data_IF_367993895074
#
_entry.id   IF_367993895074
#
_cell.length_a   1.000
_cell.length_b   1.000
_cell.length_c   1.000
_cell.angle_alpha   90.00
_cell.angle_beta   90.00
_cell.angle_gamma   90.00
#
_symmetry.space_group_name_H-M   'P 1'
#
loop_
_entity.id
_entity.type
_entity.pdbx_description
1 polymer ?
#
# COMPACT_ATOMS: atom_id res chain seq x y z
N UNK A 1 33.48 3.89 -66.59
CA UNK A 1 33.18 3.15 -67.58
C UNK A 1 33.64 1.45 -67.26
N UNK A 2 32.35 0.73 -66.59
CA UNK A 2 31.62 -0.32 -67.27
C UNK A 2 32.64 -1.67 -67.13
N UNK A 3 32.38 -2.44 -66.28
CA UNK A 3 31.43 -3.45 -66.02
C UNK A 3 31.47 -4.65 -65.23
N UNK A 4 30.38 -5.33 -64.72
CA UNK A 4 29.94 -6.57 -64.22
C UNK A 4 29.73 -7.10 -65.17
N UNK A 5 30.10 -8.92 -65.74
CA UNK A 5 29.00 -9.34 -64.87
C UNK A 5 28.73 -10.58 -65.01
N UNK A 6 28.06 -11.62 -64.47
CA UNK A 6 27.92 -13.31 -64.49
C UNK A 6 28.26 -14.28 -63.40
N UNK A 7 27.24 -14.94 -62.91
CA UNK A 7 26.88 -16.55 -63.16
C UNK A 7 27.64 -17.46 -62.96
N UNK A 8 27.75 -18.66 -62.42
CA UNK A 8 26.05 -19.32 -61.42
C UNK A 8 26.00 -20.69 -60.75
N UNK A 9 25.57 -20.92 -60.30
CA UNK A 9 25.22 -22.38 -59.59
C UNK A 9 26.26 -23.50 -60.05
N UNK A 10 26.44 -24.27 -58.61
CA UNK A 10 26.48 -25.57 -58.77
C UNK A 10 25.35 -26.00 -57.12
N UNK A 11 24.59 -27.26 -58.44
CA UNK A 11 24.07 -27.77 -56.62
C UNK A 11 24.64 -28.84 -56.53
N UNK A 12 24.63 -29.42 -55.57
CA UNK A 12 24.55 -31.02 -54.71
C UNK A 12 23.98 -31.34 -54.13
N UNK A 13 23.36 -32.77 -54.21
CA UNK A 13 22.05 -32.74 -53.95
C UNK A 13 22.28 -34.69 -53.13
N UNK A 14 22.32 -34.90 -51.96
CA UNK A 14 22.02 -35.96 -51.08
C UNK A 14 21.49 -36.03 -49.88
N UNK A 15 20.53 -36.25 -49.56
CA UNK A 15 19.99 -37.80 -49.57
C UNK A 15 19.74 -38.08 -48.13
N UNK A 16 18.74 -38.42 -47.52
CA UNK A 16 18.24 -39.50 -46.76
C UNK A 16 18.85 -39.59 -45.33
N UNK A 17 17.73 -39.84 -43.96
CA UNK A 17 17.77 -39.93 -42.46
C UNK A 17 16.96 -39.84 -42.36
N UNK A 18 16.14 -40.72 -41.92
CA UNK A 18 15.09 -41.44 -41.17
C UNK A 18 14.49 -40.93 -39.77
N UNK A 19 13.68 -41.66 -38.76
CA UNK A 19 12.98 -41.94 -37.60
C UNK A 19 12.86 -40.98 -36.51
N UNK A 20 11.70 -41.03 -36.08
CA UNK A 20 11.81 -41.01 -34.44
C UNK A 20 10.73 -39.68 -33.93
N UNK A 21 9.45 -39.50 -33.86
CA UNK A 21 8.31 -39.79 -32.97
C UNK A 21 8.57 -38.80 -31.54
N UNK A 22 7.56 -37.91 -32.19
CA UNK A 22 6.60 -37.45 -30.36
C UNK A 22 7.47 -36.61 -29.82
N UNK A 23 7.23 -35.55 -29.58
CA UNK A 23 6.64 -34.73 -28.38
C UNK A 23 5.09 -33.61 -28.58
N UNK A 24 4.63 -33.91 -27.79
CA UNK A 24 3.46 -33.44 -27.81
C UNK A 24 4.24 -31.80 -26.99
N UNK A 25 4.62 -30.87 -27.65
CA UNK A 25 3.87 -29.68 -27.08
C UNK A 25 2.94 -28.55 -26.73
N UNK A 26 2.69 -28.87 -25.60
CA UNK A 26 1.92 -28.20 -24.68
C UNK A 26 2.04 -27.07 -24.43
N UNK A 27 0.88 -26.27 -25.31
CA UNK A 27 0.37 -24.69 -25.35
C UNK A 27 0.98 -23.90 -23.60
N UNK A 28 2.30 -23.86 -23.68
CA UNK A 28 3.08 -23.18 -22.43
C UNK A 28 2.69 -21.71 -22.63
N UNK A 29 1.83 -21.08 -23.80
CA UNK A 29 2.05 -19.64 -23.94
C UNK A 29 0.91 -19.06 -23.59
N UNK A 30 0.18 -19.64 -22.66
CA UNK A 30 -1.18 -18.62 -22.26
C UNK A 30 -0.63 -18.61 -20.87
N UNK A 31 0.04 -18.44 -20.22
CA UNK A 31 0.17 -18.29 -18.39
C UNK A 31 1.59 -17.49 -18.10
N UNK A 32 1.77 -16.54 -18.57
CA UNK A 32 2.59 -14.99 -18.20
C UNK A 32 2.05 -14.12 -18.80
N UNK A 33 0.68 -14.07 -19.57
CA UNK A 33 0.64 -12.79 -19.65
C UNK A 33 -1.48 -11.93 -19.06
N UNK A 34 -1.57 -13.09 -18.54
CA UNK A 34 -2.34 -12.60 -17.41
C UNK A 34 -2.65 -12.41 -16.18
N UNK A 35 -2.86 -10.98 -16.01
CA UNK A 35 -3.09 -10.45 -14.65
C UNK A 35 -1.92 -9.87 -13.51
N UNK A 36 -1.14 -9.50 -14.67
CA UNK A 36 -0.68 -7.95 -13.63
C UNK A 36 -1.73 -6.62 -14.33
N UNK A 37 -2.70 -6.86 -13.68
CA UNK A 37 -4.54 -5.94 -14.20
C UNK A 37 -4.66 -4.78 -13.20
N UNK A 38 -3.86 -4.90 -12.34
CA UNK A 38 -3.66 -3.23 -11.19
C UNK A 38 -3.06 -2.30 -12.58
N UNK A 39 -4.18 -1.49 -11.98
CA UNK A 39 -4.19 -0.28 -12.94
C UNK A 39 -4.54 1.02 -11.72
N UNK A 40 -3.25 1.85 -11.52
CA UNK A 40 -3.24 2.71 -10.38
C UNK A 40 -3.12 3.98 -10.95
N UNK A 41 -4.04 4.92 -10.47
CA UNK A 41 -4.34 6.41 -10.78
C UNK A 41 -4.35 7.64 -9.06
N UNK A 42 -3.16 8.30 -9.03
CA UNK A 42 -2.90 9.10 -8.45
C UNK A 42 -4.12 10.44 -8.74
N UNK A 43 -5.69 10.48 -7.90
CA UNK A 43 -6.36 11.89 -7.65
C UNK A 43 -5.33 13.23 -7.04
N UNK A 44 -5.31 13.79 -7.97
CA UNK A 44 -4.67 15.03 -7.69
C UNK A 44 -6.32 16.04 -8.14
N UNK A 45 -6.53 16.90 -7.27
CA UNK A 45 -7.44 17.80 -7.25
C UNK A 45 -7.72 19.13 -7.95
N UNK A 46 -5.89 19.34 -8.75
CA UNK A 46 -6.04 19.88 -9.88
C UNK A 46 -6.84 20.02 -11.13
N UNK A 47 -6.72 18.76 -11.74
CA UNK A 47 -7.20 18.02 -12.86
C UNK A 47 -8.91 18.24 -13.11
N UNK A 48 -9.78 18.35 -11.82
CA UNK A 48 -11.10 18.59 -11.70
C UNK A 48 -11.54 19.50 -12.39
N UNK A 49 -10.95 20.67 -13.47
CA UNK A 49 -11.49 22.14 -13.81
C UNK A 49 -12.18 22.49 -13.18
N UNK A 50 -12.46 22.58 -11.38
CA UNK A 50 -12.56 23.38 -10.20
C UNK A 50 -11.59 24.25 -9.12
N UNK A 51 -12.33 25.51 -8.70
CA UNK A 51 -11.00 26.27 -8.26
C UNK A 51 -11.10 26.46 -6.73
N UNK A 52 -10.67 27.15 -6.04
CA UNK A 52 -10.70 27.48 -4.66
C UNK A 52 -12.41 27.60 -4.26
N UNK A 53 -12.51 27.03 -3.46
CA UNK A 53 -13.77 27.35 -2.73
C UNK A 53 -14.93 26.36 -3.60
N UNK A 54 -14.70 25.83 -4.60
CA UNK A 54 -15.24 25.09 -5.45
C UNK A 54 -15.99 23.69 -4.92
N UNK A 55 -17.45 23.11 -4.72
CA UNK A 55 -17.86 22.06 -4.30
C UNK A 55 -17.24 20.82 -5.20
N UNK A 56 -16.56 20.05 -4.68
CA UNK A 56 -16.36 18.39 -4.62
C UNK A 56 -17.57 17.69 -4.80
N UNK A 57 -18.61 17.34 -5.50
CA UNK A 57 -18.81 15.83 -5.37
C UNK A 57 -18.78 15.03 -6.07
N UNK A 58 -18.02 14.82 -7.42
CA UNK A 58 -17.96 13.66 -7.86
C UNK A 58 -16.25 14.11 -8.08
N UNK A 59 -15.77 12.70 -8.80
CA UNK A 59 -14.44 12.35 -8.78
C UNK A 59 -14.05 11.44 -10.22
N UNK A 60 -13.99 12.19 -11.58
CA UNK A 60 -13.82 11.04 -12.43
C UNK A 60 -12.81 10.22 -12.66
N UNK A 61 -12.39 8.98 -12.46
CA UNK A 61 -11.14 8.32 -12.75
C UNK A 61 -11.19 7.71 -14.09
N UNK A 62 -9.90 7.32 -14.60
CA UNK A 62 -9.52 6.60 -15.75
C UNK A 62 -9.97 5.21 -15.63
N UNK A 63 -9.93 4.81 -14.18
CA UNK A 63 -10.29 3.00 -13.81
C UNK A 63 -11.31 3.11 -14.72
N UNK A 64 -12.42 3.61 -15.16
CA UNK A 64 -13.87 2.79 -15.43
C UNK A 64 -14.69 3.28 -14.48
N UNK A 65 -14.70 4.03 -13.60
CA UNK A 65 -15.59 4.82 -11.99
C UNK A 65 -15.42 5.46 -11.88
N UNK A 66 -16.49 6.24 -11.47
CA UNK A 66 -16.36 7.83 -10.82
C UNK A 66 -16.82 7.35 -8.97
N UNK A 67 -16.16 8.39 -8.62
CA UNK A 67 -16.35 8.62 -7.32
C UNK A 67 -17.30 9.82 -6.99
N UNK A 68 -18.40 9.23 -5.90
CA UNK A 68 -18.84 10.51 -5.65
C UNK A 68 -18.59 10.76 -3.78
N UNK A 69 -18.36 12.55 -4.21
CA UNK A 69 -17.93 12.69 -2.55
C UNK A 69 -18.79 12.96 -1.83
N UNK A 70 -18.88 12.75 -1.02
CA UNK A 70 -20.14 13.37 0.56
C UNK A 70 -19.23 14.16 1.63
N UNK A 71 -19.87 14.80 2.46
CA UNK A 71 -19.35 15.13 3.67
C UNK A 71 -20.43 15.17 4.63
N UNK A 72 -20.22 14.37 5.54
CA UNK A 72 -20.94 14.20 6.72
C UNK A 72 -21.21 15.17 8.12
N UNK A 73 -21.04 16.15 7.72
CA UNK A 73 -21.01 17.13 8.85
C UNK A 73 -22.55 18.16 8.37
N UNK A 74 -23.13 18.29 9.45
CA UNK A 74 -24.70 18.90 9.28
C UNK A 74 -24.38 20.35 8.40
N UNK A 75 -25.04 20.93 7.22
CA UNK A 75 -24.80 22.13 6.40
C UNK A 75 -23.08 22.21 5.84
N UNK A 76 -22.10 21.48 5.99
CA UNK A 76 -20.79 21.50 5.48
C UNK A 76 -20.73 20.82 3.71
N UNK A 77 -19.99 20.99 2.95
CA UNK A 77 -19.59 20.43 1.73
C UNK A 77 -17.79 20.33 1.47
N UNK A 78 -18.07 19.23 0.73
CA UNK A 78 -16.55 19.29 0.52
C UNK A 78 -16.07 20.08 -0.82
N UNK A 79 -14.91 20.78 -0.68
CA UNK A 79 -14.56 22.12 -1.31
C UNK A 79 -12.93 21.95 -1.82
N UNK A 80 -12.30 22.52 -2.61
CA UNK A 80 -10.93 22.74 -2.58
C UNK A 80 -10.30 23.82 -2.22
N UNK A 81 -9.20 23.52 -1.31
CA UNK A 81 -8.22 24.60 -1.30
C UNK A 81 -7.46 24.50 -1.62
N UNK A 82 -6.98 25.48 -3.02
CA UNK A 82 -5.83 25.99 -3.39
C UNK A 82 -4.33 26.17 -2.08
N UNK A 83 -3.44 25.27 -1.75
CA UNK A 83 -2.15 25.94 -1.55
C UNK A 83 -1.50 27.02 -1.83
N UNK A 84 -1.44 26.96 -3.03
CA UNK A 84 -0.82 27.86 -4.17
C UNK A 84 -0.84 29.13 -4.06
N UNK A 85 -2.41 29.41 -3.44
CA UNK A 85 -2.55 31.16 -4.05
C UNK A 85 -3.03 31.90 -2.73
N UNK A 86 -1.56 31.74 -2.39
CA UNK A 86 -1.69 32.60 -0.88
C UNK A 86 -2.33 33.73 -0.59
N UNK A 87 -3.20 33.93 0.70
CA UNK A 87 -4.14 35.10 1.48
C UNK A 87 -5.40 34.67 1.46
N UNK A 88 -5.90 33.35 1.84
CA UNK A 88 -7.49 33.14 2.17
C UNK A 88 -7.79 33.23 3.44
N UNK A 89 -8.85 33.04 4.09
CA UNK A 89 -9.16 33.73 5.33
C UNK A 89 -9.06 32.33 6.47
N UNK A 90 -8.09 31.31 5.94
CA UNK A 90 -8.00 30.10 6.87
C UNK A 90 -6.79 30.18 7.60
N UNK A 91 -7.79 30.41 8.44
CA UNK A 91 -6.31 30.72 10.04
C UNK A 91 -5.80 29.48 10.26
N UNK A 92 -6.48 28.46 10.30
CA UNK A 92 -5.77 27.55 10.94
C UNK A 92 -5.08 26.39 9.78
N UNK A 93 -5.72 26.60 8.42
CA UNK A 93 -4.92 25.82 7.64
C UNK A 93 -3.61 26.33 7.33
N UNK A 94 -3.59 27.68 7.38
CA UNK A 94 -2.28 28.59 7.15
C UNK A 94 -1.63 29.46 8.29
N UNK A 95 -0.63 28.80 9.07
CA UNK A 95 0.21 29.27 9.92
C UNK A 95 0.86 30.56 9.16
N UNK A 96 0.97 31.67 9.82
CA UNK A 96 0.83 33.04 9.50
C UNK A 96 0.31 33.57 7.68
N UNK A 97 -0.26 32.94 7.37
CA UNK A 97 -0.76 33.11 6.07
C UNK A 97 -0.22 32.08 5.08
N UNK A 98 0.66 30.87 5.08
CA UNK A 98 1.25 30.28 4.84
C UNK A 98 0.90 28.08 5.49
N UNK A 99 0.67 27.52 4.57
CA UNK A 99 0.59 26.07 4.96
C UNK A 99 2.40 26.22 4.37
N UNK A 100 3.27 25.92 5.31
CA UNK A 100 4.90 25.57 4.79
C UNK A 100 5.49 24.11 4.17
N UNK A 101 4.81 23.40 4.01
CA UNK A 101 4.77 22.02 3.32
C UNK A 101 4.24 21.83 2.63
N UNK A 102 2.76 22.82 2.23
CA UNK A 102 2.07 22.72 1.40
C UNK A 102 2.32 23.11 -0.06
N UNK A 103 3.46 23.74 -0.12
CA UNK A 103 4.46 24.05 -1.67
C UNK A 103 3.78 22.87 -2.41
N UNK A 104 3.22 23.18 -3.39
CA UNK A 104 3.19 22.82 -4.51
C UNK A 104 2.79 20.87 -4.39
N UNK A 105 1.46 21.12 -3.99
CA UNK A 105 0.38 20.24 -3.66
C UNK A 105 -0.31 20.86 -4.30
N UNK A 106 -0.99 22.01 -4.95
CA UNK A 106 -1.75 22.44 -5.83
C UNK A 106 -3.33 22.78 -4.70
N UNK A 107 -4.31 22.26 -5.21
CA UNK A 107 -5.62 21.56 -4.61
C UNK A 107 -5.69 20.76 -3.24
N UNK A 108 -6.24 21.01 -2.45
CA UNK A 108 -6.40 20.13 -1.65
C UNK A 108 -8.29 19.64 -1.38
N UNK A 109 -8.44 18.66 -1.12
CA UNK A 109 -9.97 18.70 -0.40
C UNK A 109 -10.06 18.50 0.71
N UNK A 110 -11.07 19.50 1.20
CA UNK A 110 -11.07 19.99 2.65
C UNK A 110 -12.47 20.17 3.16
N UNK A 111 -12.95 19.80 4.35
CA UNK A 111 -14.17 20.07 4.70
C UNK A 111 -14.81 21.63 5.41
N UNK A 112 -15.62 22.35 4.48
CA UNK A 112 -15.66 23.83 4.74
C UNK A 112 -16.31 24.37 5.97
N UNK A 113 -16.07 25.36 6.13
CA UNK A 113 -16.19 26.11 7.71
C UNK A 113 -17.82 25.82 7.66
N UNK A 114 -18.86 25.53 8.91
CA UNK A 114 -20.04 26.09 8.52
C UNK A 114 -20.47 27.53 8.80
N UNK A 115 -19.56 28.39 8.96
CA UNK A 115 -19.98 29.70 8.79
C UNK A 115 -19.32 30.27 7.63
N UNK A 116 -18.77 29.30 6.38
CA UNK A 116 -18.77 29.67 4.93
C UNK A 116 -17.08 29.92 4.96
N UNK A 117 -16.68 29.37 3.94
CA UNK A 117 -15.21 29.40 3.27
C UNK A 117 -14.72 30.44 3.18
N UNK A 118 -15.35 31.62 2.17
CA UNK A 118 -15.09 32.94 1.98
C UNK A 118 -14.76 33.73 3.33
N UNK A 119 -14.76 32.93 4.53
CA UNK A 119 -14.90 33.86 5.26
C UNK A 119 -13.61 32.86 6.87
N UNK A 120 -13.85 31.74 6.54
CA UNK A 120 -13.20 30.74 7.37
C UNK A 120 -12.25 29.78 7.11
N UNK A 121 -12.05 29.67 5.45
CA UNK A 121 -12.07 28.32 4.75
C UNK A 121 -12.52 27.00 5.45
N UNK A 122 -11.64 26.02 5.71
CA UNK A 122 -11.84 24.71 6.27
C UNK A 122 -12.55 24.38 7.58
N UNK A 123 -12.88 23.39 8.06
CA UNK A 123 -13.76 23.68 9.61
C UNK A 123 -12.64 23.11 10.61
N UNK A 124 -12.69 24.04 11.50
CA UNK A 124 -11.76 23.20 12.83
C UNK A 124 -12.18 22.49 13.69
N UNK A 125 -13.72 21.54 13.34
CA UNK A 125 -13.83 20.56 13.57
C UNK A 125 -13.62 19.49 13.09
N UNK A 126 -12.84 19.58 11.78
CA UNK A 126 -12.92 18.59 10.95
C UNK A 126 -14.23 18.03 10.70
N UNK A 127 -14.82 16.44 10.33
CA UNK A 127 -15.45 15.77 9.58
C UNK A 127 -15.10 14.43 9.13
N UNK A 128 -16.20 13.62 8.02
CA UNK A 128 -15.39 12.63 7.42
C UNK A 128 -16.01 13.47 5.78
N UNK A 129 -15.02 13.05 5.18
CA UNK A 129 -15.14 13.24 3.92
C UNK A 129 -15.41 11.18 3.46
N UNK A 130 -16.54 11.20 2.53
CA UNK A 130 -16.47 9.67 2.28
C UNK A 130 -16.57 9.53 0.46
N UNK A 131 -15.71 8.83 0.38
CA UNK A 131 -15.75 8.68 -1.19
C UNK A 131 -16.47 6.83 -1.37
N UNK A 132 -18.24 7.52 -2.44
CA UNK A 132 -18.28 6.26 -2.70
C UNK A 132 -18.35 6.06 -4.29
N UNK A 133 -18.82 5.17 -4.85
CA UNK A 133 -18.74 4.84 -6.10
C UNK A 133 -17.90 3.67 -6.66
N UNK A 134 -17.34 3.10 -5.90
CA UNK A 134 -16.30 1.99 -5.75
C UNK A 134 -16.58 0.56 -6.32
N UNK A 135 -15.95 -0.54 -7.53
CA UNK A 135 -16.63 -1.43 -7.83
C UNK A 135 -17.59 -2.57 -6.66
N UNK A 136 -18.83 -2.66 -6.57
CA UNK A 136 -18.85 -3.82 -5.39
C UNK A 136 -18.36 -5.22 -5.81
N UNK A 137 -17.40 -5.60 -6.58
CA UNK A 137 -16.49 -6.38 -6.75
C UNK A 137 -15.64 -6.57 -5.87
N UNK A 138 -14.97 -5.37 -5.09
CA UNK A 138 -13.78 -5.52 -4.14
C UNK A 138 -12.74 -5.57 -5.07
N UNK A 139 -12.41 -4.82 -6.31
CA UNK A 139 -11.75 -4.63 -7.15
C UNK A 139 -11.13 -3.34 -7.28
N UNK A 140 -11.27 -2.68 -6.32
CA UNK A 140 -10.30 -1.15 -6.01
C UNK A 140 -9.71 -1.31 -4.57
N UNK A 141 -8.78 -0.04 -4.25
CA UNK A 141 -8.08 -0.03 -3.43
C UNK A 141 -7.76 1.26 -3.22
N UNK A 142 -6.85 1.83 -2.17
CA UNK A 142 -6.39 2.85 -2.09
C UNK A 142 -5.03 2.23 -1.18
N UNK A 143 -3.79 2.88 -2.26
CA UNK A 143 -2.61 2.11 -1.65
C UNK A 143 -2.12 3.66 -0.64
N UNK A 144 -2.18 4.46 -1.23
CA UNK A 144 -1.82 5.91 -0.30
C UNK A 144 -2.77 6.89 -0.34
N UNK A 145 -2.48 8.37 0.24
CA UNK A 145 -2.94 8.89 0.22
C UNK A 145 -2.00 10.32 0.97
N UNK A 146 -2.12 11.62 0.46
CA UNK A 146 -1.34 12.85 1.14
C UNK A 146 -2.30 13.63 2.36
N UNK A 147 -2.05 13.34 3.82
CA UNK A 147 -2.74 13.99 4.83
C UNK A 147 -2.10 15.12 4.86
N UNK A 148 -2.88 16.44 4.94
CA UNK A 148 -2.60 17.48 5.37
C UNK A 148 -3.09 17.72 7.03
N UNK A 149 -2.44 18.04 7.77
CA UNK A 149 -3.15 18.47 9.81
C UNK A 149 -1.96 19.48 9.49
N UNK A 150 -2.80 20.65 10.61
CA UNK A 150 -1.83 21.85 11.03
C UNK A 150 -1.75 22.17 12.39
N UNK A 151 -2.49 21.34 12.97
CA UNK A 151 -2.78 21.74 14.34
C UNK A 151 -1.96 20.14 15.43
N UNK A 152 -1.12 20.61 16.00
CA UNK A 152 -0.32 19.63 17.41
C UNK A 152 -1.42 18.67 18.13
N UNK A 153 -2.20 19.60 18.30
CA UNK A 153 -3.66 19.13 19.16
C UNK A 153 -4.90 18.18 18.80
N UNK A 154 -4.26 18.12 17.29
CA UNK A 154 -5.60 18.21 16.83
C UNK A 154 -5.16 16.05 16.44
N UNK A 155 -6.30 15.44 16.21
CA UNK A 155 -6.28 14.35 15.76
C UNK A 155 -5.76 13.95 14.62
N UNK A 156 -5.05 13.21 14.20
CA UNK A 156 -4.49 12.51 12.65
C UNK A 156 -5.74 12.60 11.57
N UNK A 157 -5.67 12.45 10.95
CA UNK A 157 -6.43 11.87 9.56
C UNK A 157 -6.28 10.39 9.76
N UNK A 158 -7.75 10.15 9.38
CA UNK A 158 -7.59 8.47 9.16
C UNK A 158 -8.30 8.01 7.71
N UNK A 159 -7.58 7.31 7.46
CA UNK A 159 -8.48 6.47 6.28
C UNK A 159 -9.03 4.85 6.92
N UNK A 160 -10.69 4.74 6.64
CA UNK A 160 -11.11 4.20 6.86
C UNK A 160 -11.92 3.12 5.69
N UNK A 161 -11.64 2.44 5.18
CA UNK A 161 -12.33 1.21 4.29
C UNK A 161 -13.01 0.68 4.98
N UNK A 162 -14.48 0.63 4.32
CA UNK A 162 -15.97 0.02 5.19
C UNK A 162 -15.62 -0.34 6.41
N UNK A 163 -15.47 0.66 7.30
CA UNK A 163 -15.71 1.02 8.52
C UNK A 163 -14.61 0.43 9.05
N UNK A 164 -12.93 -0.17 8.43
CA UNK A 164 -12.12 -0.34 8.90
C UNK A 164 -11.18 0.45 8.87
N UNK A 165 -10.25 0.83 9.89
CA UNK A 165 -9.11 1.61 10.22
C UNK A 165 -7.78 1.19 9.17
N UNK A 166 -7.65 1.71 8.02
CA UNK A 166 -6.53 0.91 7.05
C UNK A 166 -5.01 2.22 6.89
N UNK A 167 -5.18 3.09 7.26
CA UNK A 167 -4.16 4.56 7.46
C UNK A 167 -4.40 5.13 8.79
N UNK A 168 -3.31 6.03 8.81
CA UNK A 168 -3.78 7.59 9.37
C UNK A 168 -2.21 8.30 9.41
N UNK A 169 -2.23 9.78 9.81
CA UNK A 169 -1.14 10.53 9.65
C UNK A 169 -0.69 10.41 11.50
N UNK A 170 0.61 10.77 11.96
CA UNK A 170 1.38 10.86 12.43
C UNK A 170 0.46 11.70 13.92
N UNK A 171 -0.52 12.17 13.18
CA UNK A 171 -0.97 13.81 14.06
C UNK A 171 0.06 15.14 14.77
N UNK A 172 1.22 15.20 14.00
CA UNK A 172 2.37 15.75 14.24
C UNK A 172 1.92 17.49 14.46
N UNK A 173 0.98 17.77 13.36
CA UNK A 173 0.70 19.12 13.13
C UNK A 173 1.14 19.88 12.94
N UNK A 174 0.96 21.38 12.99
CA UNK A 174 2.26 22.27 12.53
C UNK A 174 2.16 22.91 11.00
N UNK A 175 1.03 22.45 10.52
CA UNK A 175 1.10 22.21 8.66
C UNK A 175 2.15 21.15 8.15
N UNK A 176 1.89 19.94 8.93
CA UNK A 176 2.73 18.55 8.52
C UNK A 176 1.83 18.30 7.15
N UNK A 177 2.86 17.99 6.35
CA UNK A 177 2.49 17.11 4.78
C UNK A 177 3.10 15.44 5.07
N UNK A 178 1.79 14.70 5.17
CA UNK A 178 2.17 13.61 5.10
C UNK A 178 1.81 12.44 4.67
N UNK A 179 2.73 12.13 3.64
CA UNK A 179 1.98 10.48 2.58
C UNK A 179 2.23 9.63 3.87
N UNK A 180 0.86 9.03 3.61
CA UNK A 180 0.17 7.48 4.58
C UNK A 180 0.31 6.90 3.55
N UNK A 181 0.76 5.80 4.06
CA UNK A 181 0.65 4.28 3.39
C UNK A 181 -0.60 3.73 3.83
N UNK A 182 -1.67 3.18 2.90
CA UNK A 182 -2.85 2.43 3.48
C UNK A 182 -2.59 1.27 3.85
N UNK A 183 -3.08 0.13 4.37
CA UNK A 183 -3.16 -0.90 4.17
C UNK A 183 -3.80 -1.55 2.83
N UNK A 184 -4.32 -1.22 2.07
CA UNK A 184 -4.52 -1.69 0.54
C UNK A 184 -5.84 -2.77 0.68
N UNK A 185 -7.09 -2.80 1.77
CA UNK A 185 -8.05 -3.82 1.48
C UNK A 185 -9.00 -3.21 0.32
N UNK A 186 -9.02 -4.54 -0.21
CA UNK A 186 -10.48 -4.31 -1.00
C UNK A 186 -11.88 -3.14 -0.49
N UNK A 187 -12.28 -2.45 -1.53
CA UNK A 187 -13.33 -1.18 -0.93
C UNK A 187 -14.69 -2.18 -1.60
N UNK A 188 -15.78 -2.19 -1.32
CA UNK A 188 -16.46 -3.11 -1.52
C UNK A 188 -18.04 -2.00 -1.32
N UNK A 189 -17.46 -0.77 -0.34
CA UNK A 189 -18.85 0.08 -0.13
C UNK A 189 -18.06 1.54 -0.03
N UNK A 190 -17.12 1.83 0.33
CA UNK A 190 -16.65 3.09 0.50
C UNK A 190 -15.16 3.62 1.19
N UNK A 191 -14.82 4.51 0.81
CA UNK A 191 -13.71 4.79 1.72
C UNK A 191 -14.01 5.80 2.70
N UNK A 192 -13.79 6.59 3.76
CA UNK A 192 -13.91 7.64 4.35
C UNK A 192 -12.40 8.23 5.28
N UNK A 193 -12.28 9.26 4.78
CA UNK A 193 -11.42 10.51 5.80
C UNK A 193 -11.98 10.73 6.70
N UNK A 194 -11.81 10.38 7.76
CA UNK A 194 -12.40 11.24 8.99
C UNK A 194 -10.77 12.27 9.39
N UNK A 195 -11.38 13.22 9.69
CA UNK A 195 -10.43 14.81 9.50
C UNK A 195 -10.71 14.86 11.35
N UNK A 196 -10.05 15.03 12.33
CA UNK A 196 -9.79 15.07 13.74
C UNK A 196 -10.18 16.56 14.08
N UNK A 197 -9.82 17.45 12.97
CA UNK A 197 -10.18 19.18 12.75
C UNK A 197 -9.67 19.73 11.80
N UNK A 198 -8.91 20.84 11.66
CA UNK A 198 -8.66 21.24 10.38
C UNK A 198 -7.56 20.74 9.64
N UNK A 199 -7.79 20.58 8.23
CA UNK A 199 -7.03 20.02 7.45
C UNK A 199 -7.75 19.53 6.07
N UNK A 200 -6.51 18.65 5.14
CA UNK A 200 -6.80 18.22 4.00
C UNK A 200 -6.95 16.99 3.40
N UNK A 201 -7.29 16.13 2.57
CA UNK A 201 -6.42 15.32 1.45
C UNK A 201 -5.93 15.67 0.29
N UNK A 202 -5.13 14.71 -0.54
CA UNK A 202 -4.83 15.02 -1.50
C UNK A 202 -3.89 13.95 -1.80
N UNK A 203 -3.56 13.98 -3.69
CA UNK A 203 -3.06 12.58 -3.97
C UNK A 203 -3.02 11.20 -3.73
N UNK A 204 -4.92 11.09 -3.56
CA UNK A 204 -5.52 9.84 -3.32
C UNK A 204 -4.71 8.79 -4.89
N UNK A 205 -4.07 7.77 -4.16
CA UNK A 205 -3.49 6.79 -5.14
C UNK A 205 -4.59 5.37 -5.36
N UNK A 206 -5.37 5.50 -5.97
CA UNK A 206 -6.20 4.71 -5.88
C UNK A 206 -6.40 3.68 -6.81
N UNK A 207 -6.49 2.68 -7.02
CA UNK A 207 -5.83 1.21 -7.61
C UNK A 207 -7.53 0.41 -8.27
N UNK A 208 -7.56 0.01 -9.30
CA UNK A 208 -8.06 -1.19 -10.12
C UNK A 208 -7.93 -2.28 -10.35
N UNK A 209 -7.88 -3.56 -9.85
CA UNK A 209 -7.18 -4.82 -9.62
C UNK A 209 -7.91 -5.74 -8.52
N UNK A 210 -7.09 -6.81 -8.19
CA UNK A 210 -7.18 -7.56 -7.07
C UNK A 210 -6.76 -6.73 -6.42
N UNK A 211 -7.03 -6.07 -5.04
CA UNK A 211 -6.11 -5.76 -3.84
C UNK A 211 -5.03 -7.31 -3.48
N UNK A 212 -4.49 -6.84 -2.93
CA UNK A 212 -3.47 -7.70 -1.77
C UNK A 212 -3.29 -9.43 -2.46
N UNK A 213 -3.32 -9.85 -4.33
CA UNK A 213 -3.11 -10.90 -4.25
C UNK A 213 -1.64 -11.24 -3.82
N UNK A 214 -1.53 -11.37 -2.69
CA UNK A 214 -0.01 -11.99 -2.33
C UNK A 214 0.25 -12.80 -1.05
N UNK A 215 1.00 -13.81 -1.45
CA UNK A 215 1.54 -13.92 0.44
C UNK A 215 3.45 -14.07 0.09
N UNK A 216 3.39 -13.77 1.61
CA UNK A 216 5.17 -13.48 1.78
C UNK A 216 5.46 -14.99 2.76
N UNK A 217 6.02 -15.93 2.23
CA UNK A 217 6.81 -16.90 3.06
C UNK A 217 7.94 -16.59 3.52
N UNK A 218 8.02 -16.88 4.49
CA UNK A 218 9.64 -16.71 5.09
C UNK A 218 9.65 -17.83 6.15
N UNK A 219 11.43 -18.70 5.76
CA UNK A 219 11.77 -19.55 6.84
C UNK A 219 12.92 -19.32 6.54
N UNK A 220 14.01 -19.61 7.76
CA UNK A 220 15.21 -20.38 8.04
C UNK A 220 15.99 -19.60 9.01
N UNK A 221 17.18 -19.95 9.32
CA UNK A 221 18.34 -19.45 10.05
C UNK A 221 18.46 -18.03 10.39
N UNK A 222 18.89 -17.30 11.16
CA UNK A 222 19.37 -16.45 11.34
C UNK A 222 18.89 -14.88 10.65
N UNK A 223 18.45 -13.83 11.08
CA UNK A 223 18.74 -12.96 10.96
C UNK A 223 19.58 -12.30 12.05
N UNK A 224 21.04 -11.64 12.21
CA UNK A 224 21.73 -11.49 13.51
C UNK A 224 21.94 -9.83 12.98
N UNK A 225 20.89 -9.00 13.91
CA UNK A 225 21.41 -7.70 14.03
C UNK A 225 21.72 -7.51 15.62
N UNK A 226 22.81 -6.79 15.61
CA UNK A 226 23.16 -6.38 16.78
C UNK A 226 23.67 -7.59 17.56
N UNK A 227 24.40 -8.62 16.60
CA UNK A 227 24.47 -10.24 17.95
C UNK A 227 23.44 -10.75 18.12
N UNK A 228 22.38 -10.59 18.38
CA UNK A 228 21.04 -11.40 18.70
C UNK A 228 20.42 -11.92 17.30
N UNK A 229 20.48 -13.34 17.51
CA UNK A 229 20.26 -14.54 16.48
C UNK A 229 18.63 -14.11 16.42
N UNK A 230 17.68 -14.03 15.63
CA UNK A 230 16.47 -14.13 15.18
C UNK A 230 16.46 -15.29 14.19
N UNK A 231 15.22 -16.47 14.62
CA UNK A 231 14.74 -17.43 13.51
C UNK A 231 13.19 -16.79 13.18
N UNK A 232 12.99 -16.88 12.75
CA UNK A 232 11.52 -17.11 11.90
C UNK A 232 10.79 -18.21 10.99
N UNK A 233 9.82 -18.37 11.15
CA UNK A 233 8.72 -19.11 10.31
C UNK A 233 7.51 -18.24 9.85
N UNK A 234 7.22 -18.18 9.15
CA UNK A 234 6.30 -17.52 8.32
C UNK A 234 5.52 -17.72 7.13
N UNK A 235 4.21 -18.04 7.01
CA UNK A 235 3.12 -17.63 6.16
C UNK A 235 2.35 -16.53 6.05
N UNK A 236 2.35 -15.26 5.54
CA UNK A 236 1.85 -14.44 5.69
C UNK A 236 0.91 -13.73 4.57
N UNK A 237 -0.42 -14.06 4.29
CA UNK A 237 -1.08 -13.40 3.26
C UNK A 237 -1.63 -11.84 3.23
N UNK A 238 -1.82 -11.19 2.40
CA UNK A 238 -2.27 -9.64 1.86
C UNK A 238 -3.48 -9.36 2.42
N UNK A 239 -4.37 -10.61 2.17
CA UNK A 239 -5.41 -10.87 2.60
C UNK A 239 -5.37 -11.28 3.95
N UNK A 240 -5.76 -10.19 5.27
CA UNK A 240 -6.21 -10.62 6.41
C UNK A 240 -7.09 -11.88 6.80
N UNK A 241 -7.85 -12.30 5.58
CA UNK A 241 -8.96 -12.82 6.36
C UNK A 241 -8.60 -14.45 6.40
N UNK A 242 -7.68 -14.62 5.49
CA UNK A 242 -7.09 -15.89 5.37
C UNK A 242 -5.74 -16.18 6.47
N UNK A 243 -5.53 -17.92 7.00
CA UNK A 243 -4.79 -18.08 7.87
C UNK A 243 -3.39 -17.30 7.80
N UNK A 244 -3.08 -16.45 8.85
CA UNK A 244 -1.54 -16.00 8.56
C UNK A 244 -0.76 -16.73 10.07
N UNK A 245 0.47 -16.85 9.70
CA UNK A 245 1.18 -17.99 10.80
C UNK A 245 2.89 -17.04 10.88
N UNK A 246 2.73 -16.53 11.70
CA UNK A 246 4.02 -16.02 12.05
C UNK A 246 4.73 -16.54 13.32
N UNK A 247 6.15 -17.08 13.71
CA UNK A 247 6.80 -17.14 15.03
C UNK A 247 8.17 -16.51 14.61
N UNK A 248 8.68 -16.16 16.11
CA UNK A 248 9.72 -14.96 15.64
C UNK A 248 10.99 -15.69 17.29
N UNK A 249 11.60 -16.06 17.02
CA UNK A 249 12.16 -16.72 18.04
C UNK A 249 13.92 -15.80 18.85
N UNK A 250 14.58 -15.15 19.77
CA UNK A 250 15.49 -14.60 20.25
C UNK A 250 15.59 -15.09 21.77
N UNK A 251 17.04 -15.54 22.14
CA UNK A 251 17.60 -15.39 23.04
C UNK A 251 16.80 -16.24 24.16
N UNK A 252 16.03 -16.95 23.71
CA UNK A 252 15.34 -18.33 24.99
C UNK A 252 14.13 -17.77 24.86
N UNK A 253 13.96 -16.30 24.05
CA UNK A 253 12.18 -16.12 23.69
C UNK A 253 11.50 -16.18 22.73
N UNK A 254 10.38 -16.28 22.50
CA UNK A 254 9.33 -17.31 21.68
C UNK A 254 8.02 -16.32 21.36
N UNK A 255 8.14 -15.40 20.56
CA UNK A 255 7.00 -14.54 19.75
C UNK A 255 6.02 -15.71 18.84
N UNK A 256 4.58 -15.67 19.09
CA UNK A 256 4.04 -16.56 17.81
C UNK A 256 2.54 -15.81 17.99
N UNK A 257 2.04 -15.73 17.03
CA UNK A 257 0.45 -15.61 16.57
C UNK A 257 -0.32 -16.21 16.88
N UNK A 258 -1.30 -15.29 17.02
CA UNK A 258 -2.24 -16.37 17.68
C UNK A 258 -4.10 -15.64 17.45
N UNK A 259 -4.01 -14.86 16.90
CA UNK A 259 -5.07 -13.58 16.59
C UNK A 259 -4.62 -13.72 14.75
N UNK A 260 -5.76 -13.65 13.74
CA UNK A 260 -5.71 -12.64 12.32
C UNK A 260 -4.44 -11.78 12.77
N UNK A 261 -4.16 -11.11 11.75
CA UNK A 261 -2.81 -9.98 11.69
C UNK A 261 -3.87 -9.08 11.59
N UNK A 262 -3.75 -8.25 12.16
CA UNK A 262 -4.29 -6.49 12.47
C UNK A 262 -4.36 -5.53 11.49
N UNK A 263 -2.90 -5.83 10.80
CA UNK A 263 -2.69 -4.53 9.73
C UNK A 263 -2.06 -5.89 8.22
N UNK A 264 -2.32 -5.91 7.02
CA UNK A 264 -1.78 -6.43 6.17
C UNK A 264 -1.14 -5.20 5.17
N UNK A 265 -0.03 -4.63 5.15
CA UNK A 265 -0.22 -3.73 3.88
C UNK A 265 1.16 -4.43 2.71
N UNK A 266 0.79 -4.45 1.59
CA UNK A 266 1.51 -5.46 0.66
C UNK A 266 2.01 -4.19 -0.44
N UNK A 267 3.13 -3.92 -1.05
CA UNK A 267 3.63 -3.16 -1.87
C UNK A 267 4.79 -3.62 -2.42
N UNK A 268 4.62 -3.13 -4.25
CA UNK A 268 5.25 -3.28 -5.07
C UNK A 268 6.39 -2.46 -5.15
N UNK A 269 7.89 -2.58 -4.98
CA UNK A 269 8.21 -1.31 -5.09
C UNK A 269 9.38 -1.24 -6.40
N UNK A 270 8.86 -0.42 -7.57
CA UNK A 270 9.85 -0.35 -8.37
C UNK A 270 11.29 -0.26 -8.46
N UNK A 271 11.96 -0.22 -7.50
CA UNK A 271 12.91 0.01 -7.18
C UNK A 271 13.81 -1.62 -6.65
N UNK A 272 12.94 -2.29 -6.39
CA UNK A 272 13.04 -3.70 -5.88
C UNK A 272 12.31 -4.90 -6.66
N UNK A 273 13.28 -5.93 -6.91
CA UNK A 273 12.63 -6.74 -7.90
C UNK A 273 12.89 -8.49 -7.34
N UNK A 274 11.41 -8.88 -7.25
CA UNK A 274 11.67 -10.03 -6.20
C UNK A 274 11.44 -11.66 -7.23
N UNK A 275 12.36 -11.21 -8.46
CA UNK A 275 12.45 -12.47 -9.02
C UNK A 275 13.69 -13.71 -8.82
N UNK A 276 13.77 -14.61 -8.45
CA UNK A 276 11.82 -15.38 -8.70
C UNK A 276 12.32 -16.24 -7.92
N UNK A 277 10.57 -16.55 -7.55
CA UNK A 277 9.42 -15.84 -8.67
C UNK A 277 9.20 -15.20 -8.76
N UNK A 278 8.30 -14.29 -9.84
CA UNK A 278 7.80 -12.93 -9.62
C UNK A 278 6.36 -13.07 -8.57
N UNK A 279 6.32 -12.20 -8.14
CA UNK A 279 5.45 -12.19 -6.91
C UNK A 279 4.84 -10.51 -7.54
N UNK A 280 3.09 -10.16 -7.17
CA UNK A 280 2.53 -8.88 -7.46
C UNK A 280 2.89 -7.91 -5.92
N UNK A 281 4.15 -7.97 -5.39
CA UNK A 281 4.71 -7.53 -4.93
C UNK A 281 5.87 -7.64 -3.98
N UNK A 282 6.88 -6.87 -3.68
CA UNK A 282 8.10 -7.10 -2.75
C UNK A 282 8.32 -6.93 -1.34
N UNK A 283 7.21 -6.29 -1.03
CA UNK A 283 7.23 -5.40 0.48
C UNK A 283 5.95 -5.56 1.05
N UNK A 284 6.14 -6.19 2.45
CA UNK A 284 4.94 -6.72 3.58
C UNK A 284 5.19 -6.27 4.59
N UNK A 285 4.35 -5.07 5.09
CA UNK A 285 4.32 -4.53 6.12
C UNK A 285 2.75 -4.96 7.00
N UNK A 286 3.58 -4.94 7.96
CA UNK A 286 2.49 -6.15 8.95
C UNK A 286 2.49 -5.85 10.40
N UNK A 287 0.94 -5.70 11.16
CA UNK A 287 0.78 -5.53 12.78
C UNK A 287 -0.05 -6.91 12.73
N UNK A 288 0.60 -7.36 14.24
CA UNK A 288 -0.26 -8.67 14.84
C UNK A 288 -0.33 -8.52 16.32
N UNK A 289 -1.74 -9.18 17.05
CA UNK A 289 -1.38 -9.48 18.23
C UNK A 289 -0.91 -10.97 18.32
N UNK A 290 -0.12 -11.35 19.68
CA UNK A 290 -0.26 -12.59 19.86
C UNK A 290 0.46 -12.89 20.91
N UNK A 291 1.22 -14.21 21.51
CA UNK A 291 1.57 -14.61 22.74
C UNK A 291 3.22 -14.75 22.91
N UNK A 292 3.92 -13.78 23.80
CA UNK A 292 5.16 -13.87 24.45
C UNK A 292 5.68 -14.73 25.51
N UNK A 293 6.29 -15.74 25.23
CA UNK A 293 6.36 -16.29 25.79
C UNK A 293 5.32 -17.62 26.65
N UNK A 294 4.12 -17.35 26.00
CA UNK A 294 3.00 -18.16 26.30
C UNK A 294 1.90 -17.07 26.72
N UNK A 295 2.08 -15.98 27.22
CA UNK A 295 1.32 -15.00 27.66
C UNK A 295 0.50 -14.17 26.26
N UNK A 296 -0.31 -13.85 26.72
CA UNK A 296 -1.46 -13.33 25.59
C UNK A 296 -1.32 -11.81 26.00
N UNK A 297 -1.33 -10.76 24.67
CA UNK A 297 -1.46 -9.54 24.53
C UNK A 297 -0.21 -8.69 24.27
N UNK A 298 0.63 -9.46 23.55
CA UNK A 298 2.00 -8.89 22.92
C UNK A 298 1.71 -8.49 21.73
N UNK A 299 2.65 -7.49 21.06
CA UNK A 299 2.29 -7.09 19.79
C UNK A 299 3.89 -7.05 19.09
N UNK A 300 3.46 -7.07 18.01
CA UNK A 300 4.26 -7.32 16.72
C UNK A 300 4.02 -6.19 15.46
N UNK A 301 4.89 -5.53 15.34
CA UNK A 301 5.01 -4.72 14.22
C UNK A 301 5.94 -5.49 13.02
N UNK A 302 6.12 -5.58 11.66
CA UNK A 302 7.30 -5.91 11.08
C UNK A 302 6.84 -5.17 9.86
N UNK A 303 8.08 -4.91 8.61
CA UNK A 303 8.37 -4.84 7.78
C UNK A 303 8.83 -5.65 7.02
N UNK A 304 9.04 -7.27 5.85
CA UNK A 304 9.72 -7.70 5.10
C UNK A 304 10.15 -7.32 3.21
N UNK A 305 11.35 -7.53 3.05
CA UNK A 305 10.91 -6.73 1.72
C UNK A 305 11.88 -8.08 1.39
N UNK A 306 11.40 -8.53 0.37
CA UNK A 306 11.99 -9.86 -1.24
C UNK A 306 12.81 -9.20 -2.10
N UNK A 307 14.02 -8.83 -2.32
CA UNK A 307 14.99 -8.11 -2.83
C UNK A 307 15.11 -9.66 -4.22
N UNK A 308 14.73 -10.60 -4.23
CA UNK A 308 14.88 -11.48 -5.11
C UNK A 308 16.08 -12.44 -4.78
N UNK A 309 16.31 -13.73 -6.02
CA UNK A 309 17.19 -14.57 -5.51
C UNK A 309 18.75 -14.29 -5.48
N UNK A 310 19.89 -14.63 -4.33
CA UNK A 310 19.92 -15.39 -3.48
C UNK A 310 19.33 -14.71 -2.25
N UNK A 311 18.25 -13.61 -2.14
CA UNK A 311 17.36 -13.42 -0.72
C UNK A 311 18.70 -13.06 0.14
N UNK A 312 19.25 -13.58 0.92
CA UNK A 312 20.25 -13.57 1.83
C UNK A 312 20.99 -12.73 1.50
N UNK A 313 21.07 -11.24 1.80
CA UNK A 313 21.91 -9.85 1.55
C UNK A 313 21.39 -9.21 0.88
N UNK A 314 20.03 -9.36 0.58
CA UNK A 314 19.09 -8.34 -0.58
C UNK A 314 18.16 -7.97 -0.05
N UNK A 315 17.64 -9.26 0.76
CA UNK A 315 16.21 -9.17 1.65
C UNK A 315 16.31 -8.03 2.77
N UNK A 316 15.27 -7.49 3.55
CA UNK A 316 15.79 -7.11 4.51
C UNK A 316 14.00 -7.36 5.74
N UNK A 317 14.67 -7.23 6.67
CA UNK A 317 13.21 -7.24 7.96
C UNK A 317 13.44 -6.44 9.03
N UNK A 318 12.44 -5.60 9.13
CA UNK A 318 12.36 -4.82 10.56
C UNK A 318 11.12 -5.78 11.63
N UNK A 319 11.76 -5.96 12.73
CA UNK A 319 11.16 -6.53 13.54
C UNK A 319 11.05 -5.66 14.54
N UNK A 320 9.96 -5.66 15.43
CA UNK A 320 9.37 -4.57 16.67
C UNK A 320 8.74 -5.69 17.82
N UNK A 321 8.86 -6.09 18.41
CA UNK A 321 8.26 -6.98 19.54
C UNK A 321 7.71 -5.99 20.90
N UNK A 322 6.55 -5.87 21.37
CA UNK A 322 6.51 -5.02 23.05
C UNK A 322 5.87 -5.89 23.60
N UNK A 323 6.16 -6.12 25.36
CA UNK A 323 5.70 -7.16 26.02
C UNK A 323 4.32 -6.91 25.87
N UNK A 324 3.33 -7.98 26.42
CA UNK A 324 1.75 -7.80 26.77
C UNK A 324 1.37 -6.77 27.87
N UNK A 325 0.73 -5.75 27.00
CA UNK A 325 0.12 -4.74 28.05
C UNK A 325 0.82 -3.32 27.77
N UNK A 326 2.13 -3.39 26.92
CA UNK A 326 2.58 -2.01 26.76
C UNK A 326 1.61 -1.20 25.45
N UNK A 327 2.44 -0.28 25.21
CA UNK A 327 1.66 0.54 24.22
C UNK A 327 2.63 1.27 23.22
N UNK A 328 2.69 0.77 22.00
CA UNK A 328 3.83 1.05 20.88
C UNK A 328 4.03 2.49 20.97
N UNK A 329 2.72 3.61 21.36
CA UNK A 329 3.16 4.69 20.77
C UNK A 329 3.82 5.73 22.04
N UNK A 330 4.33 4.54 23.27
CA UNK A 330 4.77 5.25 24.59
C UNK A 330 6.11 4.20 25.03
N UNK A 331 5.76 2.91 25.19
CA UNK A 331 6.28 1.80 25.67
C UNK A 331 7.67 1.74 24.72
N UNK A 332 9.23 1.10 24.63
CA UNK A 332 9.94 1.02 24.27
C UNK A 332 10.00 -0.96 23.93
N UNK A 333 10.56 -1.01 22.64
CA UNK A 333 9.95 -2.55 22.29
C UNK A 333 11.21 -3.34 23.27
N UNK A 334 10.88 -4.68 23.51
CA UNK A 334 11.75 -5.61 23.95
C UNK A 334 12.63 -6.46 22.88
N UNK A 335 12.15 -5.85 21.60
CA UNK A 335 13.12 -6.95 20.98
C UNK A 335 12.96 -5.77 19.22
N UNK A 336 13.96 -4.96 19.09
CA UNK A 336 14.02 -3.89 18.16
C UNK A 336 15.37 -4.25 17.12
N UNK A 337 14.70 -4.91 15.64
CA UNK A 337 15.87 -5.70 14.96
C UNK A 337 15.18 -4.77 14.00
N UNK A 338 16.38 -4.19 12.91
CA UNK A 338 16.02 -3.75 11.26
C UNK A 338 17.24 -4.27 10.84
N UNK A 339 17.42 -4.77 9.23
CA UNK A 339 18.34 -4.93 8.32
C UNK A 339 18.36 -5.71 7.30
N UNK A 340 19.39 -6.04 6.47
CA UNK A 340 19.52 -7.16 5.55
C UNK A 340 19.67 -8.51 6.75
N UNK A 341 19.38 -9.52 5.51
CA UNK A 341 19.19 -11.39 5.86
C UNK A 341 20.44 -11.41 5.26
N UNK A 342 21.55 -11.85 6.79
CA UNK A 342 22.52 -12.75 6.54
C UNK A 342 22.31 -14.14 5.70
N UNK A 343 21.06 -14.97 6.40
CA UNK A 343 20.96 -16.25 6.01
C UNK A 343 19.15 -16.12 5.75
N UNK A 344 19.23 -17.39 5.11
CA UNK A 344 17.05 -17.62 4.68
C UNK A 344 16.85 -16.25 4.09
N UNK A 345 15.63 -16.68 3.52
CA UNK A 345 14.76 -16.36 2.07
C UNK A 345 13.20 -15.88 2.49
N UNK A 346 13.17 -14.76 2.31
CA UNK A 346 12.03 -13.78 1.96
C UNK A 346 11.59 -14.57 0.67
N UNK A 347 10.31 -15.03 0.19
CA UNK A 347 9.89 -15.22 -0.68
C UNK A 347 8.22 -14.18 -0.74
N UNK A 348 8.13 -13.62 -1.77
CA UNK A 348 6.29 -12.85 -2.10
C UNK A 348 5.97 -13.84 -3.10
N UNK A 349 4.79 -14.01 -3.06
CA UNK A 349 4.35 -15.12 -4.27
C UNK A 349 2.83 -14.33 -4.48
N UNK A 350 2.39 -15.09 -5.64
CA UNK A 350 1.06 -14.67 -5.57
C UNK A 350 0.30 -15.66 -4.37
N UNK A 351 -0.76 -15.00 -4.44
CA UNK A 351 -1.67 -16.15 -3.31
C UNK A 351 -2.37 -17.41 -3.85
N UNK A 352 -2.82 -18.38 -3.12
CA UNK A 352 -3.43 -19.11 -3.39
C UNK A 352 -4.10 -19.34 -2.54
N UNK A 353 -5.48 -19.35 -3.15
CA UNK A 353 -6.63 -19.43 -2.98
C UNK A 353 -6.82 -21.09 -2.26
N UNK A 354 -6.92 -21.41 -0.99
CA UNK A 354 -7.48 -22.73 -0.93
C UNK A 354 -9.03 -23.12 -1.68
N UNK A 355 -8.82 -23.98 -2.55
CA UNK A 355 -10.19 -24.78 -3.06
C UNK A 355 -10.29 -24.38 -4.56
N UNK A 356 -9.81 -23.38 -5.29
CA UNK A 356 -10.03 -23.31 -6.66
C UNK A 356 -9.50 -24.56 -7.45
N UNK A 357 -10.14 -25.55 -7.92
CA UNK A 357 -9.12 -26.64 -8.80
C UNK A 357 -9.07 -25.58 -10.22
N UNK A 358 -8.26 -24.91 -10.79
CA UNK A 358 -7.90 -24.39 -11.80
C UNK A 358 -7.26 -25.45 -12.86
N UNK A 359 -8.28 -26.67 -13.32
CA UNK A 359 -7.49 -27.28 -13.87
C UNK A 359 -9.36 -27.96 -14.05
N UNK A 360 -10.07 -27.49 -14.83
CA UNK A 360 -11.13 -27.76 -16.10
C UNK A 360 -11.41 -26.44 -16.59
#
# INVERSE_FOLDING_TARGET
MKLSPYLAATAVLIAVGACGTESTGTDDSISAKARDNTTCHTITFDDLDLGHGDEVTSIPTPLGFDLDVTVTSESMRGVLYSTDTVGGPDADLEKDGRCPDCAGLGNILVIEDPRGFASYGDSPGGGTITLTGFPSSGSAFIERYTAVDQETTEAAVQLFIDGVRVGGSSGQGDGSVEEVLASSPSITSNAEFRLGGSGGVDNVKVCAGVPGVGRMTGGGNQLTVDGVKVTRGFTIHCDITLSNNVEINWEGNRWHIDKPLTRATCLDDPDVAPAPPRAPFDTFIGEATGRLNGVDGSMLKFTFVDAGEPGGKSDTAEILIWAPGDDPGVDEPVLSVSGELEHGNLQAHYDQPHGSNWNK
#
